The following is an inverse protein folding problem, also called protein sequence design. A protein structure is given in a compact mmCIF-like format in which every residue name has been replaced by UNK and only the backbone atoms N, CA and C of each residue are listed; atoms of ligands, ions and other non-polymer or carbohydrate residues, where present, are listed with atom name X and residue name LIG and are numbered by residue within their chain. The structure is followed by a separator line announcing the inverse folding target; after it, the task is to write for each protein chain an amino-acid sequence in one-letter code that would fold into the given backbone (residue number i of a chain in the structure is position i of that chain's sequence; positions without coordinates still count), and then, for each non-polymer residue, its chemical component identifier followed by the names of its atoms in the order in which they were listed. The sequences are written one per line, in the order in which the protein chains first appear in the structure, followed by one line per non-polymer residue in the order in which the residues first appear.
data_IF_991951584194
#
_entry.id   IF_991951584194
#
_cell.length_a   1.000
_cell.length_b   1.000
_cell.length_c   1.000
_cell.angle_alpha   90.00
_cell.angle_beta   90.00
_cell.angle_gamma   90.00
#
_symmetry.space_group_name_H-M   'P 1'
#
loop_
_entity.id
_entity.type
_entity.pdbx_description
1 polymer ?
#
# COMPACT_ATOMS: atom_id res chain seq x y z
N UNK A 1 21.80 -16.20 -3.10
CA UNK A 1 21.91 -14.53 -2.59
C UNK A 1 23.08 -14.13 -2.20
N UNK A 2 23.57 -13.50 -2.47
CA UNK A 2 25.19 -12.78 -2.02
C UNK A 2 24.91 -12.46 -0.56
N UNK A 3 25.98 -12.45 0.07
CA UNK A 3 26.13 -12.22 1.84
C UNK A 3 25.46 -10.65 1.54
N UNK A 4 26.00 -9.64 0.63
CA UNK A 4 25.71 -8.31 0.78
C UNK A 4 24.06 -7.97 0.50
N UNK A 5 23.04 -8.77 -0.25
CA UNK A 5 21.48 -8.69 -0.47
C UNK A 5 21.31 -9.18 0.75
N UNK A 6 21.31 -10.30 1.15
CA UNK A 6 20.45 -10.68 2.49
C UNK A 6 20.79 -9.54 4.00
N UNK A 7 22.65 -8.77 3.70
CA UNK A 7 22.75 -8.38 5.10
C UNK A 7 21.74 -6.94 4.77
N UNK A 8 21.48 -6.23 3.40
CA UNK A 8 20.56 -5.11 3.08
C UNK A 8 19.31 -5.24 3.68
N UNK A 9 18.89 -6.79 2.90
CA UNK A 9 17.45 -7.07 3.30
C UNK A 9 17.14 -6.78 4.95
N UNK A 10 17.96 -7.73 5.58
CA UNK A 10 17.53 -7.99 7.26
C UNK A 10 17.66 -6.55 7.49
N UNK A 11 18.35 -5.61 7.26
CA UNK A 11 18.51 -4.17 8.00
C UNK A 11 17.44 -3.68 7.75
N UNK A 12 17.21 -3.63 6.53
CA UNK A 12 15.41 -2.64 6.20
C UNK A 12 14.50 -3.42 6.58
N UNK A 13 14.10 -5.09 6.57
CA UNK A 13 13.23 -5.41 7.79
C UNK A 13 13.11 -5.03 9.41
N UNK A 14 14.46 -5.06 9.59
CA UNK A 14 14.46 -4.46 10.84
C UNK A 14 14.10 -3.28 10.99
N UNK A 15 14.63 -2.26 10.55
CA UNK A 15 14.82 -0.70 10.28
C UNK A 15 13.03 -0.57 9.88
N UNK A 16 12.36 -1.24 9.38
CA UNK A 16 10.95 -0.63 8.72
C UNK A 16 9.98 -1.22 9.71
N UNK A 17 10.01 -2.29 10.47
CA UNK A 17 9.43 -3.24 11.36
C UNK A 17 9.23 -2.28 12.53
N UNK A 18 10.24 -1.36 12.72
CA UNK A 18 10.12 -0.57 13.78
C UNK A 18 9.25 0.93 13.93
N UNK A 19 8.82 0.68 12.71
CA UNK A 19 7.67 2.20 11.82
C UNK A 19 6.34 1.48 13.01
N UNK A 20 5.68 2.47 13.32
CA UNK A 20 4.67 2.30 14.12
C UNK A 20 4.33 1.75 15.52
N UNK A 21 5.69 1.16 15.59
CA UNK A 21 5.91 0.55 17.48
C UNK A 21 5.80 1.22 18.14
N UNK A 22 5.24 1.46 19.61
CA UNK A 22 5.14 2.56 20.32
C UNK A 22 6.27 2.27 21.29
N UNK A 23 6.97 0.88 21.12
CA UNK A 23 7.82 0.76 22.00
C UNK A 23 9.49 0.35 21.40
N UNK A 24 9.83 1.18 20.55
CA UNK A 24 10.93 1.36 19.78
C UNK A 24 12.03 0.93 19.91
N UNK A 25 12.69 1.35 21.40
CA UNK A 25 13.62 1.70 21.95
C UNK A 25 14.58 1.02 22.48
N UNK A 26 14.64 -0.33 22.34
CA UNK A 26 15.78 -1.68 22.29
C UNK A 26 16.45 -2.32 21.14
N UNK A 27 16.91 -1.25 19.90
CA UNK A 27 17.75 -1.84 19.29
C UNK A 27 19.24 -1.17 19.22
N UNK A 28 19.91 -1.86 19.88
CA UNK A 28 21.50 -1.09 19.62
C UNK A 28 21.83 -0.48 18.81
N UNK A 29 21.76 -1.27 17.48
CA UNK A 29 22.86 -1.49 16.47
C UNK A 29 22.38 -0.56 15.08
N UNK A 30 20.86 -0.23 15.15
CA UNK A 30 20.14 0.93 14.10
C UNK A 30 20.74 2.43 14.17
N UNK A 31 21.61 2.95 13.43
CA UNK A 31 22.38 4.02 13.34
C UNK A 31 21.15 5.03 12.21
N UNK A 32 19.92 4.54 12.02
CA UNK A 32 19.25 5.21 11.23
C UNK A 32 17.74 4.77 11.79
N UNK A 33 16.85 5.69 12.03
CA UNK A 33 15.02 5.06 12.63
C UNK A 33 14.65 5.55 11.55
N UNK A 34 13.31 4.90 10.96
CA UNK A 34 12.15 5.25 10.24
C UNK A 34 11.92 6.92 10.33
N UNK A 35 11.73 7.08 10.97
CA UNK A 35 11.88 9.04 10.96
C UNK A 35 12.76 9.45 10.70
N UNK A 36 14.24 9.15 10.34
CA UNK A 36 15.79 10.25 9.91
C UNK A 36 15.31 9.74 8.39
N UNK A 37 14.54 8.96 8.22
CA UNK A 37 13.83 8.48 6.06
C UNK A 37 13.37 9.52 5.84
N UNK A 38 12.33 10.38 6.70
CA UNK A 38 12.04 11.65 6.38
C UNK A 38 12.80 13.01 5.76
N UNK A 39 14.40 12.64 6.45
CA UNK A 39 15.08 13.74 6.04
C UNK A 39 15.78 13.54 4.49
N UNK A 40 16.38 14.24 3.55
CA UNK A 40 16.59 13.28 2.24
C UNK A 40 17.98 12.87 2.09
N UNK A 41 18.96 13.42 3.17
CA UNK A 41 19.76 13.04 3.25
C UNK A 41 20.39 11.19 3.49
N UNK A 42 19.34 10.76 4.76
CA UNK A 42 19.35 9.46 5.19
C UNK A 42 18.99 8.57 4.23
N UNK A 43 17.58 8.86 3.88
CA UNK A 43 17.02 8.42 2.13
C UNK A 43 17.73 8.40 1.16
N UNK A 44 18.51 9.38 0.93
CA UNK A 44 19.93 9.19 0.04
C UNK A 44 20.59 8.50 -0.22
N UNK A 45 21.41 8.67 0.91
CA UNK A 45 22.48 7.20 1.86
C UNK A 45 22.04 5.79 1.24
N UNK A 46 20.74 5.75 1.99
CA UNK A 46 20.24 4.47 1.81
C UNK A 46 19.76 3.97 0.21
N UNK A 47 19.61 4.94 -0.51
CA UNK A 47 18.85 4.66 -1.79
C UNK A 47 19.82 4.23 -2.79
N UNK A 48 20.97 5.02 -3.03
CA UNK A 48 22.37 4.71 -3.59
C UNK A 48 22.74 3.29 -2.61
N UNK A 49 22.95 2.89 -1.71
CA UNK A 49 23.40 1.84 -0.95
C UNK A 49 22.72 0.42 -2.20
N UNK A 50 21.59 0.68 -2.02
CA UNK A 50 20.69 -0.15 -2.26
C UNK A 50 20.94 -0.50 -4.11
N UNK A 51 20.53 0.71 -4.50
CA UNK A 51 21.52 0.78 -5.97
C UNK A 51 22.27 -0.31 -6.60
N UNK A 52 23.38 0.09 -5.75
CA UNK A 52 24.68 -0.35 -5.97
C UNK A 52 24.69 -1.82 -6.08
N UNK A 53 23.68 -2.49 -4.42
CA UNK A 53 23.73 -3.76 -4.41
C UNK A 53 23.00 -4.59 -5.54
N UNK A 54 21.87 -3.69 -6.04
CA UNK A 54 21.48 -4.54 -6.84
C UNK A 54 21.70 -3.98 -8.34
N UNK A 55 22.54 -3.01 -8.78
CA UNK A 55 23.46 -3.21 -9.59
C UNK A 55 24.41 -4.62 -10.00
N UNK A 56 25.03 -4.46 -9.03
CA UNK A 56 26.12 -5.69 -8.61
C UNK A 56 25.51 -6.92 -8.77
N UNK A 57 23.91 -7.33 -8.55
CA UNK A 57 23.40 -8.39 -8.41
C UNK A 57 22.57 -8.83 -9.12
N UNK A 58 22.05 -7.86 -9.84
CA UNK A 58 21.02 -8.30 -11.04
C UNK A 58 21.80 -7.44 -12.44
N UNK A 59 22.14 -8.84 -13.56
CA UNK A 59 22.48 -8.41 -14.37
C UNK A 59 21.64 -7.20 -15.51
N UNK A 60 20.65 -7.22 -15.60
CA UNK A 60 19.31 -6.87 -16.69
C UNK A 60 19.10 -5.55 -15.75
N UNK A 61 19.46 -5.08 -14.30
CA UNK A 61 19.33 -3.84 -13.66
C UNK A 61 20.54 -3.14 -14.36
N UNK A 62 21.53 -3.57 -14.45
CA UNK A 62 22.66 -3.41 -14.50
C UNK A 62 22.92 -2.59 -16.08
N UNK A 63 22.74 -3.34 -16.39
CA UNK A 63 22.52 -3.14 -18.18
C UNK A 63 21.52 -2.03 -18.69
N UNK A 64 20.65 -1.79 -17.79
CA UNK A 64 19.32 -0.84 -18.04
C UNK A 64 20.10 0.59 -17.40
N UNK A 65 20.25 0.35 -16.37
CA UNK A 65 20.94 2.46 -16.34
C UNK A 65 22.57 1.96 -16.25
N UNK A 66 23.30 1.11 -16.76
CA UNK A 66 24.89 1.97 -18.14
C UNK A 66 24.22 2.26 -19.05
N UNK A 67 22.82 1.49 -19.58
CA UNK A 67 22.21 2.23 -20.95
C UNK A 67 21.57 3.60 -20.80
N UNK A 68 21.17 3.79 -19.21
CA UNK A 68 20.12 5.13 -19.19
C UNK A 68 21.00 6.45 -18.79
N UNK A 69 21.91 6.31 -18.41
CA UNK A 69 22.90 7.34 -17.87
C UNK A 69 24.51 6.95 -17.80
N UNK A 70 24.78 6.04 -18.04
CA UNK A 70 26.71 5.98 -18.03
C UNK A 70 26.92 6.34 -16.91
N UNK A 71 26.48 7.24 -16.03
CA UNK A 71 27.34 7.68 -15.12
C UNK A 71 26.97 6.97 -13.33
N UNK A 72 27.37 7.14 -12.49
CA UNK A 72 27.19 6.61 -10.97
C UNK A 72 26.34 7.68 -10.46
N UNK A 73 25.43 7.45 -10.15
CA UNK A 73 24.14 8.58 -9.30
C UNK A 73 24.78 9.25 -8.13
N UNK A 74 24.91 10.19 -8.18
CA UNK A 74 25.02 11.56 -6.54
C UNK A 74 23.68 11.05 -5.90
N UNK A 75 22.58 11.03 -6.29
CA UNK A 75 21.19 11.52 -5.69
C UNK A 75 20.09 10.16 -6.03
N UNK A 76 19.50 9.83 -5.14
CA UNK A 76 18.36 8.60 -5.59
C UNK A 76 17.58 8.76 -6.84
N UNK A 77 17.07 10.66 -6.70
CA UNK A 77 17.01 11.50 -7.86
C UNK A 77 17.35 10.78 -9.85
N UNK A 78 18.39 10.64 -9.41
CA UNK A 78 19.31 10.64 -10.83
C UNK A 78 19.46 8.78 -10.91
N UNK A 79 18.44 7.68 -10.11
CA UNK A 79 18.29 6.71 -10.26
C UNK A 79 17.48 6.55 -11.37
N UNK A 80 18.15 6.09 -12.57
CA UNK A 80 16.77 6.19 -13.63
C UNK A 80 15.73 5.06 -13.19
N UNK A 81 14.44 5.49 -13.31
CA UNK A 81 13.14 4.54 -13.06
C UNK A 81 13.23 3.32 -13.71
N UNK A 82 12.24 2.41 -13.32
CA UNK A 82 12.37 1.02 -13.62
C UNK A 82 10.53 1.18 -14.17
N UNK A 83 10.32 1.65 -16.29
CA UNK A 83 9.15 1.39 -16.20
C UNK A 83 8.61 -0.13 -15.82
N UNK A 84 7.10 0.11 -15.33
CA UNK A 84 5.95 -0.72 -14.61
C UNK A 84 6.02 -2.04 -15.52
N UNK A 85 6.10 -1.71 -17.04
CA UNK A 85 6.01 -2.97 -18.26
C UNK A 85 6.72 -3.70 -17.82
N UNK A 86 7.88 -3.52 -17.08
CA UNK A 86 9.32 -4.15 -17.33
C UNK A 86 9.00 -5.16 -16.30
N UNK A 87 8.51 -5.20 -15.65
CA UNK A 87 7.91 -6.13 -14.28
C UNK A 87 7.27 -7.07 -14.95
N UNK A 88 6.32 -7.44 -16.31
CA UNK A 88 6.06 -8.63 -17.16
C UNK A 88 7.01 -8.87 -17.97
N UNK A 89 7.83 -8.69 -18.37
CA UNK A 89 8.86 -9.28 -19.15
C UNK A 89 10.25 -9.65 -19.52
N UNK A 90 10.51 -9.23 -17.88
CA UNK A 90 11.80 -9.91 -16.92
C UNK A 90 11.79 -10.17 -15.90
N UNK A 91 12.49 -10.85 -15.20
CA UNK A 91 12.37 -10.87 -13.73
C UNK A 91 13.35 -10.04 -13.04
N UNK A 92 12.58 -8.85 -12.22
CA UNK A 92 13.67 -7.66 -11.41
C UNK A 92 13.54 -8.11 -9.99
N UNK A 93 15.04 -9.25 -9.82
CA UNK A 93 15.00 -9.63 -8.51
C UNK A 93 16.90 -9.40 -8.31
N UNK A 94 16.72 -9.57 -6.89
CA UNK A 94 18.23 -9.80 -6.18
C UNK A 94 18.52 -11.24 -5.80
N UNK A 95 18.12 -12.43 -6.09
CA UNK A 95 18.81 -13.41 -5.57
C UNK A 95 17.43 -14.41 -6.28
N UNK A 96 17.23 -15.34 -4.83
CA UNK A 96 15.99 -15.97 -5.49
C UNK A 96 14.78 -15.59 -4.40
N UNK A 97 13.79 -15.80 -5.02
CA UNK A 97 12.42 -14.95 -4.63
C UNK A 97 12.03 -16.22 -3.79
N UNK A 98 11.13 -15.07 -2.45
CA UNK A 98 10.51 -16.40 -1.59
C UNK A 98 9.00 -15.93 -1.70
N UNK A 99 8.42 -15.35 -2.84
CA UNK A 99 7.34 -15.34 -3.59
C UNK A 99 7.50 -14.58 -4.73
N UNK A 100 6.78 -14.80 -5.41
CA UNK A 100 6.28 -14.26 -6.76
C UNK A 100 4.69 -13.80 -6.75
N UNK A 101 4.57 -12.18 -7.00
CA UNK A 101 3.09 -11.47 -6.84
C UNK A 101 2.81 -11.24 -8.46
N UNK A 102 1.77 -11.72 -8.76
CA UNK A 102 0.94 -11.33 -10.03
C UNK A 102 0.65 -10.34 -10.39
N UNK A 103 0.64 -9.04 -11.37
CA UNK A 103 -1.13 -8.62 -11.35
C UNK A 103 -2.34 -8.76 -11.64
N UNK A 104 -3.33 -8.40 -11.31
CA UNK A 104 -4.40 -8.46 -11.71
C UNK A 104 -4.92 -9.12 -13.09
N UNK A 105 -4.22 -9.14 -14.08
CA UNK A 105 -4.26 -9.14 -15.59
C UNK A 105 -5.13 -8.33 -16.29
N UNK A 106 -5.90 -7.29 -15.54
CA UNK A 106 -6.87 -6.76 -16.39
C UNK A 106 -6.79 -5.87 -17.86
N UNK A 107 -5.27 -5.44 -18.08
CA UNK A 107 -4.59 -4.97 -19.04
C UNK A 107 -4.92 -6.24 -20.92
N UNK A 108 -6.14 -6.34 -21.64
CA UNK A 108 -6.55 -6.99 -22.26
C UNK A 108 -5.58 -6.81 -23.87
N UNK A 109 -3.71 -6.72 -23.70
CA UNK A 109 -3.16 -6.81 -24.37
C UNK A 109 -2.72 -8.23 -24.64
N UNK A 110 -1.97 -9.09 -25.65
CA UNK A 110 -1.26 -10.18 -25.78
C UNK A 110 -0.05 -10.43 -25.03
N UNK A 111 -0.02 -9.90 -23.75
CA UNK A 111 0.88 -10.07 -22.79
C UNK A 111 0.78 -10.63 -21.57
N UNK A 112 1.67 -11.51 -21.02
CA UNK A 112 1.47 -11.98 -19.60
C UNK A 112 0.79 -10.70 -18.52
N UNK A 113 0.65 -11.61 -17.26
CA UNK A 113 1.08 -10.81 -15.96
C UNK A 113 1.51 -10.14 -15.59
N UNK A 114 2.28 -9.33 -15.40
CA UNK A 114 3.40 -9.09 -14.46
C UNK A 114 3.74 -9.31 -13.43
N UNK A 115 4.86 -9.74 -13.44
CA UNK A 115 5.70 -10.57 -11.93
C UNK A 115 6.12 -9.91 -11.12
N UNK A 116 6.39 -9.52 -9.39
CA UNK A 116 7.13 -9.28 -8.85
C UNK A 116 7.42 -10.33 -8.47
N UNK A 117 8.91 -10.29 -8.54
CA UNK A 117 9.56 -11.34 -7.90
C UNK A 117 10.26 -10.92 -6.15
N UNK A 118 9.46 -10.96 -4.86
CA UNK A 118 9.91 -10.71 -3.72
C UNK A 118 10.85 -11.40 -2.98
N UNK A 119 12.34 -10.75 -3.12
CA UNK A 119 13.08 -11.30 -2.28
C UNK A 119 13.25 -12.15 -0.84
N UNK A 120 12.34 -11.30 0.32
CA UNK A 120 12.18 -11.47 1.37
C UNK A 120 10.59 -10.96 1.57
N UNK A 121 10.07 -11.80 2.22
CA UNK A 121 7.95 -11.90 2.88
C UNK A 121 8.44 -11.06 4.27
N UNK A 122 9.52 -11.08 5.11
CA UNK A 122 9.82 -10.35 5.85
C UNK A 122 10.07 -8.94 5.82
N UNK A 123 10.83 -8.64 4.91
CA UNK A 123 10.81 -7.44 4.55
C UNK A 123 9.17 -6.78 4.11
N UNK A 124 8.45 -7.33 3.03
CA UNK A 124 6.95 -7.35 3.04
C UNK A 124 6.44 -6.78 4.26
N UNK A 125 6.00 -7.90 4.93
CA UNK A 125 5.68 -7.70 6.59
C UNK A 125 5.93 -6.75 7.00
N UNK A 126 7.09 -6.13 7.39
CA UNK A 126 7.98 -5.06 7.93
C UNK A 126 6.87 -3.41 7.24
N UNK A 127 7.19 -3.53 5.86
CA UNK A 127 6.57 -2.22 5.33
C UNK A 127 5.16 -2.32 5.59
N UNK A 128 4.48 -3.44 5.56
CA UNK A 128 3.08 -3.59 5.68
C UNK A 128 2.48 -3.03 6.73
N UNK A 129 3.46 -3.99 7.50
CA UNK A 129 2.67 -4.07 9.15
C UNK A 129 3.10 -2.75 9.89
N UNK A 130 4.06 -1.81 9.60
CA UNK A 130 3.97 -0.33 10.43
C UNK A 130 2.82 0.56 9.61
N UNK A 131 2.33 0.27 8.70
CA UNK A 131 1.70 1.16 8.04
C UNK A 131 0.26 0.96 8.19
N UNK A 132 -0.17 -0.58 8.08
CA UNK A 132 -1.44 -0.50 8.29
C UNK A 132 -1.70 -0.83 9.87
N UNK A 133 -0.96 -1.10 10.36
CA UNK A 133 -1.58 -0.50 12.17
C UNK A 133 -1.42 0.90 12.51
N UNK A 134 -1.18 1.45 12.20
CA UNK A 134 -1.23 3.67 11.98
C UNK A 134 -2.42 3.75 11.62
N UNK A 135 -2.69 3.16 10.32
CA UNK A 135 -4.30 3.45 9.42
C UNK A 135 -5.22 3.00 9.66
N UNK A 136 -5.24 1.64 10.13
CA UNK A 136 -6.46 0.73 10.38
C UNK A 136 -6.78 0.55 11.87
N UNK A 137 -5.44 0.01 12.69
CA UNK A 137 -5.54 -0.42 14.16
C UNK A 137 -5.34 0.59 15.33
N UNK A 138 -5.05 1.48 14.43
CA UNK A 138 -4.55 2.72 15.95
C UNK A 138 -5.70 2.57 16.72
N UNK A 139 -5.75 2.18 18.19
CA UNK A 139 -6.55 2.68 18.98
C UNK A 139 -7.21 1.46 19.14
N UNK A 140 -7.20 0.28 18.51
CA UNK A 140 -7.38 -0.81 18.39
C UNK A 140 -7.05 -2.08 20.03
N UNK A 141 -8.00 -2.46 20.24
CA UNK A 141 -7.79 -3.35 21.44
C UNK A 141 -8.04 -4.87 21.05
N UNK A 142 -9.32 -4.94 20.10
CA UNK A 142 -10.34 -5.87 19.80
C UNK A 142 -10.76 -5.94 18.54
N UNK A 143 -10.75 -6.68 17.72
CA UNK A 143 -11.89 -6.45 16.25
C UNK A 143 -11.67 -7.86 15.51
N UNK A 144 -12.96 -7.77 14.80
CA UNK A 144 -12.96 -9.15 13.62
C UNK A 144 -12.97 -8.55 12.33
N UNK A 145 -12.08 -9.47 12.16
CA UNK A 145 -11.77 -8.84 10.45
C UNK A 145 -12.60 -9.82 9.79
N UNK A 146 -13.41 -9.06 8.79
CA UNK A 146 -14.45 -10.12 7.34
C UNK A 146 -13.32 -9.47 6.16
N UNK A 147 -12.93 -10.25 5.63
CA UNK A 147 -11.87 -9.98 4.35
C UNK A 147 -13.02 -10.52 3.06
N UNK A 148 -13.31 -9.39 2.53
CA UNK A 148 -13.69 -9.27 0.72
C UNK A 148 -12.36 -9.59 -0.26
N UNK A 149 -10.97 -9.75 0.09
CA UNK A 149 -10.06 -9.93 -0.25
C UNK A 149 -9.91 -11.48 -0.39
N UNK A 150 -9.43 -12.45 -1.34
CA UNK A 150 -9.53 -13.42 -1.52
C UNK A 150 -8.52 -14.02 -0.18
N UNK A 151 -8.27 -15.16 0.46
CA UNK A 151 -7.30 -15.82 1.41
C UNK A 151 -6.23 -15.97 0.12
N UNK A 152 -5.13 -15.60 1.31
CA UNK A 152 -3.66 -15.72 0.92
C UNK A 152 -3.45 -16.93 0.70
N UNK A 153 -3.95 -17.97 1.33
CA UNK A 153 -3.47 -19.57 1.42
C UNK A 153 -4.44 -20.51 0.01
N UNK A 154 -5.60 -19.47 -0.61
CA UNK A 154 -6.34 -19.84 -2.29
C UNK A 154 -6.05 -19.49 -3.03
N UNK A 155 -5.52 -17.69 -3.05
CA UNK A 155 -4.83 -16.87 -4.05
C UNK A 155 -3.53 -16.68 -3.72
N UNK A 156 -2.06 -17.55 -3.52
CA UNK A 156 -0.96 -17.20 -3.28
C UNK A 156 0.07 -16.79 -4.00
N UNK A 157 -0.40 -15.82 -4.98
CA UNK A 157 0.13 -15.16 -6.24
C UNK A 157 -0.31 -13.52 -5.97
N UNK A 158 -0.82 -13.45 -5.05
CA UNK A 158 -1.55 -11.69 -4.63
C UNK A 158 -0.93 -11.19 -3.73
N UNK A 159 0.02 -10.13 -4.24
CA UNK A 159 0.52 -9.05 -3.39
C UNK A 159 -0.43 -9.02 -2.18
N UNK A 160 -2.23 -8.10 -2.51
CA UNK A 160 -2.70 -7.60 -1.65
C UNK A 160 -3.94 -9.08 -0.72
N UNK A 161 -3.62 -9.84 -1.14
CA UNK A 161 -4.25 -10.87 -0.04
C UNK A 161 -3.33 -11.61 0.75
N UNK A 162 -1.88 -11.50 0.37
CA UNK A 162 -0.98 -11.86 0.81
C UNK A 162 -0.87 -10.55 2.67
N UNK A 163 -1.30 -9.58 1.90
CA UNK A 163 -1.36 -8.39 3.10
C UNK A 163 -2.59 -8.65 3.91
N UNK A 164 -3.44 -8.73 3.62
CA UNK A 164 -4.95 -9.19 4.30
C UNK A 164 -4.12 -10.36 5.31
N UNK A 165 -3.25 -11.48 4.92
CA UNK A 165 -3.02 -12.57 5.31
C UNK A 165 -1.86 -11.99 6.77
N UNK A 166 -1.00 -10.76 6.18
CA UNK A 166 -0.75 -10.36 7.50
C UNK A 166 -1.15 -9.40 8.73
N UNK A 167 -2.68 -8.91 8.44
CA UNK A 167 -3.84 -7.96 9.15
C UNK A 167 -4.56 -9.38 9.98
N UNK A 168 -4.55 -10.45 9.49
CA UNK A 168 -5.35 -11.37 10.04
C UNK A 168 -4.48 -11.53 11.69
N UNK A 169 -3.07 -11.86 10.92
CA UNK A 169 -1.80 -12.46 12.45
C UNK A 169 -1.82 -11.31 13.69
N UNK A 170 -2.56 -10.29 13.10
CA UNK A 170 -2.24 -9.25 13.95
C UNK A 170 -2.83 -9.58 15.65
N UNK A 171 -2.42 -9.04 16.65
CA UNK A 171 -3.18 -9.79 18.15
C UNK A 171 -4.37 -9.23 18.26
N UNK A 172 -4.51 -7.45 17.93
CA UNK A 172 -6.03 -7.28 18.25
C UNK A 172 -6.73 -7.66 17.19
N UNK A 173 -6.68 -8.64 16.03
CA UNK A 173 -7.34 -9.38 15.19
C UNK A 173 -7.93 -10.99 16.22
N UNK A 174 -9.32 -10.64 16.69
CA UNK A 174 -10.15 -12.22 17.52
C UNK A 174 -10.29 -12.85 16.91
N UNK A 175 -10.81 -13.14 15.22
CA UNK A 175 -11.04 -13.70 14.91
C UNK A 175 -11.08 -13.13 12.88
N UNK A 176 -11.26 -13.98 12.37
CA UNK A 176 -10.78 -14.24 10.58
C UNK A 176 -11.84 -14.73 9.95
N UNK A 177 -12.91 -13.58 9.16
CA UNK A 177 -13.82 -14.61 7.92
C UNK A 177 -13.23 -14.24 6.87
N UNK A 178 -13.00 -15.14 5.84
CA UNK A 178 -12.70 -14.79 4.51
C UNK A 178 -13.90 -15.22 3.67
N UNK A 179 -14.72 -13.67 3.80
CA UNK A 179 -15.59 -13.56 2.98
C UNK A 179 -15.95 -13.53 1.35
N UNK A 180 -14.66 -13.74 1.06
CA UNK A 180 -14.60 -13.81 -0.94
C UNK A 180 -14.07 -15.24 -1.61
N UNK A 181 -14.48 -15.77 -2.12
CA UNK A 181 -14.11 -16.80 -3.38
C UNK A 181 -14.65 -16.42 -4.94
N UNK A 182 -13.41 -16.32 -5.40
CA UNK A 182 -12.50 -16.17 -6.54
C UNK A 182 -13.86 -16.71 -7.75
N UNK A 183 -14.98 -17.95 -7.48
CA UNK A 183 -15.33 -18.62 -8.32
C UNK A 183 -16.94 -17.66 -8.08
N UNK A 184 -17.03 -17.50 -6.61
CA UNK A 184 -18.74 -17.55 -6.17
C UNK A 184 -18.70 -15.79 -5.76
N UNK A 185 -17.33 -15.37 -5.22
CA UNK A 185 -17.42 -13.86 -5.14
C UNK A 185 -17.74 -14.00 -3.66
N UNK A 186 -18.38 -12.88 -3.05
CA UNK A 186 -18.96 -12.37 -1.47
C UNK A 186 -19.69 -13.12 -1.30
N UNK A 187 -19.22 -13.45 -0.09
CA UNK A 187 -20.04 -14.27 1.20
C UNK A 187 -20.68 -13.47 1.45
N UNK A 188 -22.30 -12.69 1.44
CA UNK A 188 -22.77 -11.81 1.98
C UNK A 188 -23.38 -12.24 3.58
N UNK A 189 -23.60 -13.37 3.63
CA UNK A 189 -24.31 -14.14 4.80
C UNK A 189 -23.13 -13.87 5.95
N UNK A 190 -22.04 -14.26 5.55
CA UNK A 190 -20.68 -13.79 6.32
C UNK A 190 -20.17 -12.65 6.71
N UNK A 191 -20.92 -11.47 6.04
CA UNK A 191 -21.08 -10.45 6.51
C UNK A 191 -22.06 -9.95 7.27
N UNK A 192 -23.20 -10.88 7.22
CA UNK A 192 -24.17 -10.41 8.06
C UNK A 192 -24.35 -11.16 9.21
N UNK A 193 -23.56 -12.39 9.36
CA UNK A 193 -23.30 -12.90 10.78
C UNK A 193 -22.39 -11.94 12.19
N UNK A 194 -21.57 -11.22 10.87
CA UNK A 194 -20.36 -10.96 11.66
C UNK A 194 -20.89 -9.11 12.30
N UNK A 195 -22.15 -8.50 11.48
CA UNK A 195 -22.92 -7.43 11.79
C UNK A 195 -23.81 -7.34 13.08
N UNK A 196 -23.83 -9.02 13.03
CA UNK A 196 -24.60 -9.05 14.78
C UNK A 196 -23.76 -9.41 15.80
N UNK A 197 -22.58 -9.57 15.76
CA UNK A 197 -21.78 -9.66 16.58
C UNK A 197 -21.63 -7.98 17.57
N UNK A 198 -20.84 -8.19 18.33
CA UNK A 198 -20.21 -7.16 19.28
C UNK A 198 -18.85 -6.27 19.34
N UNK A 199 -18.14 -7.36 18.88
CA UNK A 199 -17.13 -6.59 18.15
C UNK A 199 -16.87 -5.67 17.06
N UNK A 200 -16.11 -4.72 17.08
CA UNK A 200 -15.77 -3.82 16.08
C UNK A 200 -15.62 -4.82 15.02
N UNK A 201 -16.25 -4.81 13.23
CA UNK A 201 -15.49 -4.96 12.23
C UNK A 201 -14.02 -4.43 11.11
N UNK A 202 -13.26 -5.02 11.26
CA UNK A 202 -12.27 -4.37 10.07
C UNK A 202 -12.84 -5.39 8.85
N UNK A 203 -13.57 -4.54 7.97
CA UNK A 203 -13.60 -4.73 6.43
C UNK A 203 -12.93 -4.61 5.51
N UNK A 204 -11.99 -5.65 5.04
CA UNK A 204 -11.03 -5.01 4.25
C UNK A 204 -11.66 -5.40 3.06
N UNK A 205 -11.80 -4.91 1.67
CA UNK A 205 -12.70 -5.16 0.48
C UNK A 205 -11.64 -4.21 -0.86
N UNK A 206 -12.07 -4.57 -1.75
CA UNK A 206 -11.45 -3.50 -3.43
C UNK A 206 -12.85 -3.06 -3.61
N UNK A 207 -12.78 -2.09 -4.62
CA UNK A 207 -14.22 -1.06 -5.10
C UNK A 207 -14.93 -2.02 -5.45
N UNK A 208 -14.51 -2.99 -6.13
CA UNK A 208 -15.20 -4.14 -7.18
C UNK A 208 -15.74 -4.93 -6.12
N UNK A 209 -15.12 -5.62 -4.83
CA UNK A 209 -16.05 -6.33 -3.93
C UNK A 209 -17.35 -5.52 -2.84
N UNK A 210 -16.52 -4.53 -2.33
CA UNK A 210 -17.48 -3.13 -1.77
C UNK A 210 -18.57 -3.01 -2.62
N UNK A 211 -19.22 -2.69 -4.11
CA UNK A 211 -20.14 -2.22 -5.05
C UNK A 211 -20.85 -3.64 -4.62
N UNK A 212 -20.07 -4.87 -4.59
CA UNK A 212 -21.13 -6.13 -5.32
C UNK A 212 -21.69 -6.61 -3.66
N UNK A 213 -20.93 -6.10 -2.58
CA UNK A 213 -21.72 -6.03 -1.22
C UNK A 213 -23.16 -5.04 -1.28
N UNK A 214 -22.60 -4.42 -1.09
CA UNK A 214 -23.68 -3.27 -1.35
C UNK A 214 -25.08 -3.76 -1.99
N UNK A 215 -24.75 -3.62 -3.74
CA UNK A 215 -25.69 -4.35 -4.41
C UNK A 215 -26.54 -5.26 -3.75
N UNK A 216 -26.00 -6.46 -3.67
CA UNK A 216 -26.56 -8.02 -3.02
C UNK A 216 -27.65 -7.20 -1.19
N UNK A 217 -27.06 -6.47 -0.59
CA UNK A 217 -27.71 -5.78 0.54
C UNK A 217 -28.79 -4.86 -0.58
N UNK A 218 -28.87 -4.50 -1.10
CA UNK A 218 -30.39 -3.66 -1.80
C UNK A 218 -30.08 -2.31 -0.53
N UNK A 219 -31.38 -2.13 -0.60
CA UNK A 219 -32.16 -0.84 0.38
C UNK A 219 -31.96 -1.17 1.39
N UNK A 220 -31.81 -2.63 1.77
CA UNK A 220 -31.51 -2.65 3.40
C UNK A 220 -30.56 -1.96 4.08
N UNK A 221 -30.91 -1.84 5.50
CA UNK A 221 -29.98 -1.77 6.08
C UNK A 221 -28.62 -2.69 6.95
N UNK A 222 -27.62 -2.73 7.11
CA UNK A 222 -27.06 -3.65 8.24
C UNK A 222 -25.67 -3.01 8.69
N UNK A 223 -25.83 -2.64 10.06
CA UNK A 223 -25.35 -1.19 10.49
C UNK A 223 -24.17 -2.54 11.04
N UNK A 224 -22.52 -2.45 10.86
CA UNK A 224 -21.54 -2.88 11.80
C UNK A 224 -21.61 -2.20 13.35
N UNK A 225 -21.26 -2.46 14.10
CA UNK A 225 -20.71 -2.95 15.48
C UNK A 225 -20.19 -1.41 15.61
N UNK A 226 -19.81 -0.63 16.48
CA UNK A 226 -19.44 0.48 17.04
C UNK A 226 -18.16 0.36 16.67
N UNK A 227 -17.05 1.06 16.19
CA UNK A 227 -15.91 1.10 15.93
C UNK A 227 -15.51 0.61 14.75
N UNK A 228 -16.43 -0.03 14.46
CA UNK A 228 -16.01 -0.51 12.84
C UNK A 228 -15.11 0.06 11.79
N UNK A 229 -14.72 -0.53 11.01
CA UNK A 229 -13.63 0.54 9.63
C UNK A 229 -13.45 -0.48 8.67
N UNK A 230 -13.59 0.28 7.45
CA UNK A 230 -13.51 -0.31 6.34
C UNK A 230 -12.05 0.13 5.38
N UNK A 231 -10.94 -0.67 4.74
CA UNK A 231 -10.50 -0.45 4.27
C UNK A 231 -10.56 -0.78 2.52
N UNK A 232 -10.71 0.45 1.90
CA UNK A 232 -11.06 -0.08 0.65
C UNK A 232 -9.86 0.16 -0.29
N UNK A 233 -9.53 -0.35 -1.27
CA UNK A 233 -8.67 -0.55 -2.26
C UNK A 233 -8.57 -0.61 -3.74
N UNK A 234 -8.16 -0.08 -4.41
CA UNK A 234 -8.10 -0.88 -5.60
C UNK A 234 -9.01 1.15 -6.31
N UNK A 235 -9.25 1.25 -7.70
CA UNK A 235 -10.23 1.26 -8.66
C UNK A 235 -11.29 0.46 -9.33
N UNK A 236 -12.73 1.04 -10.26
CA UNK A 236 -13.25 0.06 -10.86
C UNK A 236 -12.15 -0.30 -12.06
N UNK A 237 -11.59 -0.05 -12.96
CA UNK A 237 -10.46 -0.94 -13.51
C UNK A 237 -11.45 -1.16 -14.82
N UNK A 238 -11.98 -0.14 -15.44
CA UNK A 238 -13.07 -0.63 -16.51
C UNK A 238 -14.06 -1.26 -16.12
N UNK A 239 -14.44 -2.11 -14.95
CA UNK A 239 -15.31 -3.25 -15.00
C UNK A 239 -16.45 -2.58 -14.24
N UNK A 240 -16.41 -1.98 -13.93
CA UNK A 240 -18.22 -1.25 -13.20
C UNK A 240 -18.08 0.46 -13.74
N UNK A 241 -19.26 0.76 -14.52
CA UNK A 241 -19.19 2.53 -14.20
C UNK A 241 -18.72 3.11 -13.02
N UNK A 242 -17.94 4.17 -13.52
CA UNK A 242 -16.79 4.97 -12.66
C UNK A 242 -17.84 5.47 -11.45
N UNK A 243 -18.14 4.87 -10.48
CA UNK A 243 -18.43 4.99 -9.33
C UNK A 243 -17.88 6.16 -8.82
N UNK A 244 -18.47 7.35 -8.37
CA UNK A 244 -18.27 8.68 -7.50
C UNK A 244 -17.72 8.25 -6.28
N UNK A 245 -16.53 8.40 -6.08
CA UNK A 245 -15.68 8.12 -4.50
C UNK A 245 -16.72 8.67 -3.72
N UNK A 246 -17.20 9.97 -3.46
CA UNK A 246 -18.15 10.38 -2.54
C UNK A 246 -19.77 9.82 -2.29
N UNK A 247 -20.25 9.39 -3.46
CA UNK A 247 -21.22 8.75 -3.59
C UNK A 247 -21.02 7.27 -2.85
N UNK A 248 -19.92 6.42 -3.45
CA UNK A 248 -19.70 5.22 -2.80
C UNK A 248 -19.43 5.74 -1.05
N UNK A 249 -18.18 6.10 -0.56
CA UNK A 249 -18.49 6.39 1.00
C UNK A 249 -19.93 6.93 1.31
N UNK A 250 -21.13 7.96 0.65
CA UNK A 250 -22.16 7.91 1.26
C UNK A 250 -23.28 6.73 1.82
N UNK A 251 -23.47 5.47 0.52
CA UNK A 251 -23.79 4.55 0.37
C UNK A 251 -23.50 3.60 1.55
N UNK A 252 -22.12 3.30 1.77
CA UNK A 252 -21.40 3.09 2.67
C UNK A 252 -21.97 3.15 3.86
N UNK A 253 -21.67 4.24 4.70
CA UNK A 253 -22.62 5.10 5.54
C UNK A 253 -23.66 5.21 6.08
N UNK A 254 -24.74 4.57 4.71
CA UNK A 254 -26.09 4.74 4.57
C UNK A 254 -26.26 3.20 5.20
N UNK A 255 -25.39 2.60 4.46
CA UNK A 255 -26.13 0.80 4.25
C UNK A 255 -25.58 0.13 5.67
N UNK A 256 -24.00 -0.15 6.05
CA UNK A 256 -23.42 0.07 7.17
C UNK A 256 -23.24 0.92 8.74
N UNK A 257 -23.30 2.00 8.52
CA UNK A 257 -23.48 2.83 9.57
C UNK A 257 -22.05 3.43 9.79
N UNK A 258 -20.96 3.34 8.85
CA UNK A 258 -19.82 3.16 9.30
C UNK A 258 -18.99 4.68 8.78
N UNK A 259 -18.84 5.90 9.75
CA UNK A 259 -19.00 7.08 9.31
C UNK A 259 -17.67 7.53 8.20
N UNK A 260 -17.82 8.25 7.35
CA UNK A 260 -16.92 8.08 6.46
C UNK A 260 -15.28 8.64 7.03
N UNK A 261 -15.21 9.17 8.41
CA UNK A 261 -13.73 8.90 8.95
C UNK A 261 -13.30 7.90 9.10
N UNK A 262 -14.28 6.65 9.23
CA UNK A 262 -13.69 5.20 9.65
C UNK A 262 -13.23 4.35 8.50
N UNK A 263 -13.72 5.17 6.99
CA UNK A 263 -13.43 4.49 6.05
C UNK A 263 -12.10 5.02 4.91
N UNK A 264 -11.32 4.25 5.16
CA UNK A 264 -9.67 4.17 4.96
C UNK A 264 -9.63 3.90 3.09
N UNK A 265 -8.88 5.09 2.76
CA UNK A 265 -8.64 4.35 0.92
C UNK A 265 -7.47 3.65 0.93
N UNK A 266 -6.81 2.58 0.75
CA UNK A 266 -5.53 1.92 0.42
C UNK A 266 -4.74 2.33 -1.51
N UNK A 267 -4.01 2.61 -1.36
CA UNK A 267 -3.11 2.52 -2.96
C UNK A 267 -1.75 2.01 -2.33
N UNK A 268 -1.91 0.84 -3.45
CA UNK A 268 -0.72 -0.03 -3.32
C UNK A 268 -0.73 -0.37 -4.93
N UNK A 269 0.05 -1.21 -5.51
CA UNK A 269 0.08 -1.68 -6.62
C UNK A 269 1.67 -2.96 -6.63
N UNK A 270 0.93 -4.12 -7.32
CA UNK A 270 1.66 -5.63 -7.15
C UNK A 270 3.35 -5.12 -7.31
N UNK A 271 3.75 -4.03 -8.35
CA UNK A 271 5.16 -3.83 -8.04
C UNK A 271 5.85 -3.10 -6.87
N UNK A 272 4.89 -2.61 -5.87
CA UNK A 272 5.62 -2.22 -4.32
C UNK A 272 5.50 -3.00 -3.51
N UNK A 273 6.48 -3.05 -2.27
CA UNK A 273 6.17 -3.73 -1.17
C UNK A 273 5.87 -2.93 -0.07
N UNK A 274 5.24 -1.49 -0.31
CA UNK A 274 4.96 -0.20 0.04
C UNK A 274 3.38 -0.07 -0.22
N UNK A 275 2.41 0.58 0.81
CA UNK A 275 1.54 1.29 0.50
C UNK A 275 1.02 2.71 1.11
N UNK A 276 0.02 3.21 0.33
CA UNK A 276 -0.44 4.42 1.02
C UNK A 276 -2.03 4.54 1.73
N UNK A 277 -2.09 5.79 2.43
CA UNK A 277 -3.27 4.88 2.78
C UNK A 277 -3.62 6.83 2.75
N UNK A 278 -5.10 7.04 2.52
CA UNK A 278 -5.42 8.35 2.43
C UNK A 278 -6.26 9.00 4.20
N UNK A 279 -6.04 8.31 4.89
CA UNK A 279 -6.61 8.76 6.00
C UNK A 279 -6.10 7.34 7.54
N UNK A 280 -6.70 7.88 8.36
CA UNK A 280 -6.53 6.61 9.22
C UNK A 280 -8.03 6.60 10.31
N UNK A 281 -8.34 4.93 10.21
CA UNK A 281 -9.49 5.38 10.70
C UNK A 281 -10.01 5.68 11.98
N UNK A 282 -10.88 6.45 12.14
CA UNK A 282 -11.50 7.35 13.22
C UNK A 282 -10.91 8.36 13.84
N UNK A 283 -9.54 8.96 13.16
CA UNK A 283 -8.66 10.13 12.91
C UNK A 283 -9.64 11.37 12.54
N UNK A 284 -9.32 12.34 13.47
CA UNK A 284 -9.63 13.69 12.88
C UNK A 284 -9.04 14.19 11.69
N UNK A 285 -9.43 15.47 11.48
CA UNK A 285 -9.46 16.15 10.35
C UNK A 285 -7.46 16.33 10.09
N UNK A 286 -6.67 16.26 11.21
CA UNK A 286 -5.40 16.43 10.82
C UNK A 286 -4.95 14.98 10.63
N UNK A 287 -5.63 13.74 11.14
CA UNK A 287 -4.97 13.05 10.26
C UNK A 287 -5.46 12.10 9.04
N UNK A 288 -6.78 13.29 8.13
CA UNK A 288 -6.98 13.33 6.77
C UNK A 288 -6.00 13.90 5.65
N UNK A 289 -5.14 13.99 6.14
CA UNK A 289 -3.82 14.68 5.21
C UNK A 289 -3.26 16.01 4.75
N UNK A 290 -4.05 16.87 5.81
CA UNK A 290 -4.00 18.22 5.14
C UNK A 290 -2.71 18.85 5.79
N UNK A 291 -2.10 18.38 6.04
CA UNK A 291 -0.11 18.70 6.34
C UNK A 291 1.08 17.67 5.30
N UNK A 292 0.69 16.94 4.67
CA UNK A 292 2.08 16.81 3.54
C UNK A 292 2.78 17.56 3.11
N UNK A 293 3.48 18.56 3.63
CA UNK A 293 4.88 18.92 2.98
C UNK A 293 4.99 18.06 1.68
N UNK A 294 4.65 18.35 0.73
CA UNK A 294 5.78 17.34 -0.52
C UNK A 294 6.81 18.54 -0.52
N UNK A 295 7.70 17.35 -0.86
CA UNK A 295 9.38 18.01 -1.04
C UNK A 295 9.22 19.73 -1.66
N UNK A 296 8.79 20.64 -1.77
CA UNK A 296 8.52 21.75 -2.46
C UNK A 296 8.17 22.27 -1.68
N UNK A 297 7.22 22.52 -0.58
CA UNK A 297 7.00 23.17 0.58
C UNK A 297 5.37 23.95 -0.14
N UNK A 298 4.86 23.84 -1.18
CA UNK A 298 4.00 24.12 -1.35
C UNK A 298 2.62 23.81 -0.91
N UNK A 299 2.20 24.61 -0.28
CA UNK A 299 0.74 24.79 0.65
C UNK A 299 -0.16 24.96 -0.71
N UNK A 300 -0.90 23.92 -0.75
CA UNK A 300 -2.29 23.80 -1.68
C UNK A 300 -3.02 24.64 -0.68
N UNK A 301 -3.35 26.06 -1.61
CA UNK A 301 -4.29 27.15 -0.52
C UNK A 301 -5.24 26.50 0.94
N UNK A 302 -5.50 27.24 1.54
CA UNK A 302 -5.93 27.13 2.99
C UNK A 302 -7.14 26.67 2.63
N UNK A 303 -7.64 25.52 3.19
CA UNK A 303 -9.44 24.92 2.86
C UNK A 303 -9.83 26.03 3.11
N UNK A 304 -11.42 26.52 2.85
CA UNK A 304 -12.04 27.40 2.99
C UNK A 304 -12.99 26.85 4.31
N UNK A 305 -13.12 27.65 5.29
CA UNK A 305 -13.77 27.54 6.68
C UNK A 305 -15.19 26.61 5.65
N UNK A 306 -15.18 25.03 6.43
CA UNK A 306 -16.40 24.56 6.25
C UNK A 306 -16.14 23.47 4.87
N UNK A 307 -15.15 23.56 3.93
CA UNK A 307 -15.09 22.73 3.02
C UNK A 307 -14.15 21.47 3.36
N UNK A 308 -14.73 20.01 3.20
CA UNK A 308 -14.13 18.43 3.43
C UNK A 308 -12.90 19.27 3.16
N UNK A 309 -11.58 18.74 3.83
CA UNK A 309 -10.61 18.82 3.51
C UNK A 309 -9.99 17.24 2.65
N UNK A 310 -9.44 18.00 1.36
CA UNK A 310 -9.22 16.73 0.48
C UNK A 310 -8.03 15.69 1.12
N UNK A 311 -8.78 14.02 1.10
CA UNK A 311 -7.94 13.38 1.64
C UNK A 311 -6.63 12.43 0.37
N UNK A 312 -5.70 12.79 0.58
CA UNK A 312 -4.35 12.71 -0.15
C UNK A 312 -3.73 11.29 0.32
N UNK A 313 -3.71 10.34 -0.38
CA UNK A 313 -2.59 9.33 -0.37
C UNK A 313 -1.26 9.54 0.29
N UNK A 314 -0.96 9.06 1.74
CA UNK A 314 0.55 9.19 2.09
C UNK A 314 1.26 8.03 2.04
N UNK A 315 2.29 7.64 1.22
CA UNK A 315 3.34 6.77 1.62
C UNK A 315 4.04 6.98 2.83
N UNK A 316 4.70 5.80 3.61
CA UNK A 316 5.35 6.06 4.91
C UNK A 316 6.82 6.37 3.95
N UNK A 317 7.68 6.97 5.30
CA UNK A 317 8.94 7.85 5.16
C UNK A 317 10.04 7.45 4.09
N UNK A 318 10.31 6.13 3.80
CA UNK A 318 10.95 5.09 2.57
C UNK A 318 10.21 4.95 1.88
N UNK A 319 9.48 5.76 1.56
CA UNK A 319 8.63 5.96 -0.03
C UNK A 319 8.59 7.42 -0.56
N UNK A 320 9.42 8.25 -1.97
CA UNK A 320 9.57 9.03 -2.38
C UNK A 320 8.50 8.99 -3.71
N UNK A 321 7.31 9.80 -3.71
CA UNK A 321 6.76 9.95 -5.25
C UNK A 321 6.94 11.27 -5.91
N UNK A 322 7.36 10.82 -7.58
CA UNK A 322 7.47 12.00 -8.57
C UNK A 322 6.74 12.32 -9.36
N UNK A 323 5.70 13.43 -9.84
CA UNK A 323 4.93 13.40 -11.19
C UNK A 323 6.09 14.02 -12.01
N UNK A 324 6.01 12.93 -13.11
CA UNK A 324 6.38 12.94 -14.23
C UNK A 324 5.90 13.55 -15.37
N UNK A 325 6.50 14.33 -16.56
CA UNK A 325 5.69 14.58 -17.28
C UNK A 325 5.84 13.25 -18.76
N UNK A 326 4.52 13.02 -18.95
CA UNK A 326 4.39 11.48 -19.98
C UNK A 326 5.44 12.07 -21.18
N UNK A 327 5.43 12.99 -21.68
CA UNK A 327 6.04 13.22 -22.56
C UNK A 327 8.06 13.30 -22.94
N UNK A 328 8.24 13.85 -21.76
CA UNK A 328 9.99 14.11 -21.82
C UNK A 328 10.24 13.40 -20.33
N UNK A 329 9.54 12.86 -19.87
CA UNK A 329 9.71 12.24 -18.34
C UNK A 329 10.73 13.57 -17.35
N UNK A 330 10.42 14.35 -17.31
CA UNK A 330 11.22 14.94 -16.25
C UNK A 330 10.36 15.42 -15.14
N UNK A 331 10.69 16.11 -13.98
CA UNK A 331 9.64 16.06 -13.13
C UNK A 331 9.12 17.08 -12.35
N UNK A 332 7.45 16.94 -12.72
CA UNK A 332 6.83 18.29 -12.85
C UNK A 332 6.29 18.84 -11.41
N UNK A 333 6.47 20.51 -11.69
CA UNK A 333 6.19 20.51 -10.38
C UNK A 333 4.67 20.22 -9.51
N UNK A 334 4.56 20.50 -8.10
CA UNK A 334 3.38 20.23 -7.27
C UNK A 334 1.84 20.72 -7.71
N UNK A 335 1.02 19.74 -7.60
CA UNK A 335 -0.09 19.77 -8.43
C UNK A 335 -0.23 19.80 -9.65
N UNK A 336 1.06 19.45 -10.67
CA UNK A 336 0.37 18.91 -11.93
C UNK A 336 0.28 17.55 -12.02
N UNK A 337 -0.82 17.22 -12.82
CA UNK A 337 -1.15 15.67 -12.91
C UNK A 337 -0.06 15.19 -14.09
N UNK A 338 0.59 13.87 -14.06
CA UNK A 338 1.22 13.49 -14.47
C UNK A 338 1.69 11.56 -14.37
N UNK A 339 2.71 10.83 -14.71
CA UNK A 339 3.41 9.53 -14.64
C UNK A 339 3.85 9.72 -13.04
N UNK A 340 3.10 9.25 -12.30
CA UNK A 340 3.65 8.63 -11.00
C UNK A 340 4.85 7.90 -11.23
N UNK A 341 5.77 8.24 -10.43
CA UNK A 341 7.43 7.83 -10.42
C UNK A 341 7.54 7.17 -8.95
N UNK A 342 7.58 6.21 -8.65
CA UNK A 342 7.78 5.58 -7.43
C UNK A 342 9.62 5.04 -7.22
N UNK A 343 9.59 5.47 -6.28
CA UNK A 343 11.02 5.07 -4.89
C UNK A 343 10.81 4.47 -4.06
N UNK A 344 11.12 2.97 -3.97
CA UNK A 344 10.43 2.57 -2.67
C UNK A 344 11.87 1.58 -2.38
N UNK A 345 12.12 1.89 -1.34
CA UNK A 345 13.32 1.10 -0.45
C UNK A 345 13.06 -0.04 0.15
N UNK A 346 11.50 -0.42 -0.08
CA UNK A 346 11.41 -1.74 0.08
C UNK A 346 11.69 -2.90 -1.11
N UNK A 347 11.71 -2.49 -1.92
CA UNK A 347 11.91 -2.75 -3.51
C UNK A 347 13.83 -2.79 -3.92
N UNK A 348 14.63 -4.00 -2.85
CA UNK A 348 15.76 -3.67 -2.60
C UNK A 348 16.00 -5.36 -3.51
#
# INVERSE_FOLDING_TARGET
MTSAVTGVLRELATLFGAWGAEDARTAETITITPADLAEDDAFNRLALRIHAVQRMSNPMLRRFWDGASGAEPASWREIPPIPVMAFRDVPIVCGTPEAVFRTSGTSGGRGGRGEHHVPSLDLYRATARGNYRRHLLRGVRRIRMVSLIPDPVVVTDSSLARMAGFIADEPEVAETVWAFDPVTGVDVDSVRDAARGTDPVLLLTTAFSLVHLLDALGSGRLPLPPGSRIMETGGFKGRVAEVDRGALQARVDRTLAVGTSCIVNEYGMTELLSQAYDGVAGGGPADAGATGTDENGAHGGEPRPGSPVPRCHRFPPWVRTRALDPATLSPLPPGQPGLLCHFDLANA
#
